data_IF_898570324981
#
_entry.id   IF_898570324981
#
_cell.length_a   1.000
_cell.length_b   1.000
_cell.length_c   1.000
_cell.angle_alpha   90.00
_cell.angle_beta   90.00
_cell.angle_gamma   90.00
#
_symmetry.space_group_name_H-M   'P 1'
#
loop_
_entity.id
_entity.type
_entity.pdbx_description
1 polymer ?
#
# COMPACT_ATOMS: atom_id res chain seq x y z
N UNK A 1 29.63 4.93 -9.13
CA UNK A 1 29.51 3.62 -8.94
C UNK A 1 28.90 3.66 -7.96
N UNK A 2 28.10 2.85 -6.71
CA UNK A 2 26.84 2.93 -5.71
C UNK A 2 27.95 2.18 -4.67
N UNK A 3 27.74 3.00 -3.60
CA UNK A 3 29.15 2.66 -2.98
C UNK A 3 28.44 1.56 -1.26
N UNK A 4 27.07 1.66 -1.81
CA UNK A 4 26.04 1.03 -0.56
C UNK A 4 26.13 -0.37 -1.34
N UNK A 5 26.61 -1.35 0.17
CA UNK A 5 26.10 -2.97 -0.26
C UNK A 5 24.35 -2.94 0.57
N UNK A 6 24.12 -2.56 0.84
CA UNK A 6 22.71 -2.48 1.48
C UNK A 6 21.50 -2.74 -0.22
N UNK A 7 20.66 -3.26 0.93
CA UNK A 7 18.90 -3.50 0.14
C UNK A 7 18.17 -2.83 0.20
N UNK A 8 17.62 -1.99 -0.51
CA UNK A 8 16.60 -1.18 -0.58
C UNK A 8 14.63 -1.85 -0.58
N UNK A 9 14.35 -2.45 0.66
CA UNK A 9 13.00 -2.58 0.39
C UNK A 9 12.04 -1.35 0.70
N UNK A 10 10.61 -0.73 -0.24
CA UNK A 10 9.93 -0.11 0.08
C UNK A 10 8.10 -0.66 -0.45
N UNK A 11 7.62 -0.46 0.66
CA UNK A 11 6.34 -0.99 0.89
C UNK A 11 5.38 -0.01 0.24
N UNK A 12 4.26 -0.17 -0.48
CA UNK A 12 2.71 0.82 -0.12
C UNK A 12 2.12 0.43 0.68
N UNK A 13 1.32 0.46 1.69
CA UNK A 13 0.35 0.63 2.57
C UNK A 13 -0.74 0.08 2.20
N UNK A 14 -1.37 1.20 1.43
CA UNK A 14 -3.00 0.67 1.50
C UNK A 14 -3.52 -0.41 0.52
N UNK A 15 -3.55 -1.76 0.75
CA UNK A 15 -3.75 -2.66 -0.58
C UNK A 15 -2.38 -3.42 -0.22
N UNK A 16 -1.71 -2.92 0.11
CA UNK A 16 -0.24 -3.96 0.28
C UNK A 16 0.03 -4.42 0.96
N UNK A 17 0.44 -3.83 2.41
CA UNK A 17 0.70 -3.87 3.83
C UNK A 17 -0.48 -4.01 4.64
N UNK A 18 -1.52 -2.96 4.72
CA UNK A 18 -2.87 -2.46 4.90
C UNK A 18 -4.41 -3.19 4.77
N UNK A 19 -4.88 -3.81 4.69
CA UNK A 19 -5.85 -4.17 4.53
C UNK A 19 -7.28 -3.25 4.50
N UNK A 20 -7.17 -2.04 3.50
CA UNK A 20 -7.70 -0.98 3.60
C UNK A 20 -8.99 -1.23 2.97
N UNK A 21 -9.40 -2.58 2.50
CA UNK A 21 -11.40 -2.74 2.34
C UNK A 21 -11.78 -2.91 3.36
N UNK A 22 -10.79 -3.40 4.19
CA UNK A 22 -11.82 -3.91 6.19
C UNK A 22 -11.96 -2.52 6.60
N UNK A 23 -11.03 -1.23 6.54
CA UNK A 23 -11.12 -0.37 6.85
C UNK A 23 -12.03 0.71 6.07
N UNK A 24 -12.17 0.55 5.33
CA UNK A 24 -13.08 1.37 4.16
C UNK A 24 -14.99 0.51 4.52
N UNK A 25 -14.74 -0.55 4.58
CA UNK A 25 -16.46 -1.20 5.10
C UNK A 25 -16.47 -0.84 6.42
N UNK A 26 -15.88 -0.40 7.07
CA UNK A 26 -16.44 -0.21 8.56
C UNK A 26 -16.37 1.45 8.87
N UNK A 27 -15.44 1.98 7.47
CA UNK A 27 -16.42 3.52 8.04
C UNK A 27 -17.79 3.77 7.04
N UNK A 28 -17.78 2.92 5.86
CA UNK A 28 -19.00 3.30 5.86
C UNK A 28 -20.34 2.59 6.33
N UNK A 29 -19.80 1.78 7.03
CA UNK A 29 -20.84 0.65 7.71
C UNK A 29 -21.09 2.00 8.92
N UNK A 30 -20.28 2.36 9.44
CA UNK A 30 -20.55 3.56 10.87
C UNK A 30 -21.62 4.49 10.51
N UNK A 31 -21.13 5.15 9.06
CA UNK A 31 -22.45 6.01 8.48
C UNK A 31 -23.57 5.54 7.99
N UNK A 32 -24.11 4.18 8.36
CA UNK A 32 -25.41 3.65 7.55
C UNK A 32 -25.29 3.44 5.95
N UNK A 33 -24.25 3.30 5.81
CA UNK A 33 -24.04 2.65 4.16
C UNK A 33 -23.66 1.66 3.87
N UNK A 34 -24.15 0.86 3.52
CA UNK A 34 -24.60 -0.66 3.24
C UNK A 34 -23.78 -0.69 1.14
N UNK A 35 -22.36 -1.12 1.46
CA UNK A 35 -21.93 -1.70 0.53
C UNK A 35 -22.28 -2.52 -0.23
N UNK A 36 -23.13 -3.18 0.15
CA UNK A 36 -23.40 -4.55 -0.42
C UNK A 36 -23.11 -5.88 -0.51
N UNK A 37 -23.12 -6.14 -1.70
CA UNK A 37 -21.62 -7.64 -2.09
C UNK A 37 -20.15 -6.95 -1.72
N UNK A 38 -19.52 -7.96 -0.55
CA UNK A 38 -18.00 -7.14 -0.77
C UNK A 38 -17.19 -7.62 -1.87
N UNK A 39 -17.49 -8.69 -2.76
CA UNK A 39 -16.71 -9.34 -3.71
C UNK A 39 -17.01 -8.23 -4.92
N UNK A 40 -18.42 -7.98 -5.12
CA UNK A 40 -18.44 -6.90 -5.92
C UNK A 40 -17.93 -5.61 -5.78
N UNK A 41 -17.78 -4.85 -4.23
CA UNK A 41 -17.42 -3.88 -3.88
C UNK A 41 -15.54 -3.98 -4.20
N UNK A 42 -15.32 -4.70 -4.13
CA UNK A 42 -13.89 -5.35 -4.00
C UNK A 42 -13.30 -5.31 -5.50
N UNK A 43 -14.03 -5.51 -5.92
CA UNK A 43 -14.14 -5.60 -8.00
C UNK A 43 -14.49 -3.95 -8.31
N UNK A 44 -15.21 -3.47 -7.67
CA UNK A 44 -14.93 -1.42 -7.63
C UNK A 44 -14.30 -0.58 -7.03
N UNK A 45 -13.13 -0.86 -7.72
CA UNK A 45 -11.84 -0.22 -6.86
C UNK A 45 -11.75 0.98 -7.41
N UNK A 46 -12.79 1.36 -8.26
CA UNK A 46 -12.92 2.96 -8.14
C UNK A 46 -13.96 4.04 -7.28
N UNK A 47 -13.93 2.95 -6.43
CA UNK A 47 -14.16 3.55 -5.14
C UNK A 47 -13.48 4.51 -4.40
N UNK A 48 -12.47 4.32 -4.09
CA UNK A 48 -11.15 4.38 -3.14
C UNK A 48 -10.30 5.24 -4.08
N UNK A 49 -10.44 5.98 -5.58
CA UNK A 49 -10.21 7.23 -6.11
C UNK A 49 -11.44 8.25 -5.85
N UNK A 50 -12.86 7.75 -5.08
CA UNK A 50 -13.74 8.95 -4.80
C UNK A 50 -13.72 9.42 -3.85
N UNK A 51 -13.19 8.78 -2.72
CA UNK A 51 -12.79 9.38 -1.51
C UNK A 51 -11.80 10.81 -1.93
N UNK A 52 -11.06 10.58 -3.17
CA UNK A 52 -10.65 11.54 -3.71
C UNK A 52 -11.59 12.39 -5.03
N UNK A 53 -12.85 11.96 -5.24
CA UNK A 53 -13.86 13.13 -6.40
C UNK A 53 -15.21 11.85 -6.40
N UNK A 54 -16.16 12.62 -5.74
CA UNK A 54 -17.66 12.36 -5.85
C UNK A 54 -18.13 11.94 -7.39
N UNK A 55 -17.63 12.04 -8.46
CA UNK A 55 -17.55 12.00 -10.15
C UNK A 55 -18.05 10.43 -10.26
N UNK A 56 -17.83 9.44 -9.94
CA UNK A 56 -17.80 8.45 -10.46
C UNK A 56 -18.62 6.96 -9.30
N UNK A 57 -19.50 7.34 -8.59
CA UNK A 57 -19.66 6.63 -7.21
C UNK A 57 -21.02 6.27 -8.42
N UNK A 58 -21.22 4.71 -7.81
CA UNK A 58 -22.74 4.19 -8.48
C UNK A 58 -23.86 4.57 -7.91
N UNK A 59 -24.90 5.02 -8.42
CA UNK A 59 -26.06 5.80 -8.10
C UNK A 59 -26.94 5.39 -6.63
N UNK A 60 -26.53 4.43 -6.06
CA UNK A 60 -27.09 4.09 -4.87
C UNK A 60 -26.09 4.10 -3.85
N UNK A 61 -24.68 4.55 -4.10
CA UNK A 61 -24.04 5.34 -3.01
C UNK A 61 -23.77 6.31 -2.99
N UNK A 62 -23.52 7.26 -4.67
CA UNK A 62 -23.95 8.60 -4.69
C UNK A 62 -24.99 9.62 -3.53
N UNK A 63 -25.73 9.28 -3.67
CA UNK A 63 -27.65 9.48 -3.43
C UNK A 63 -27.35 9.40 -1.80
N UNK A 64 -26.33 8.48 -1.36
CA UNK A 64 -26.23 7.63 0.81
C UNK A 64 -24.71 8.58 0.99
N UNK A 65 -23.70 8.90 -0.03
CA UNK A 65 -22.57 10.10 0.23
C UNK A 65 -22.92 11.23 -0.29
N UNK A 66 -24.16 11.88 -0.89
CA UNK A 66 -24.51 13.29 -1.31
C UNK A 66 -25.26 13.63 0.07
N UNK A 67 -25.49 12.50 1.46
CA UNK A 67 -25.73 13.18 2.92
C UNK A 67 -24.83 13.38 3.86
N UNK A 68 -23.73 12.67 3.57
CA UNK A 68 -22.72 12.86 4.36
C UNK A 68 -21.62 13.79 3.81
N UNK A 69 -21.08 14.79 4.68
CA UNK A 69 -20.03 15.50 4.18
C UNK A 69 -18.48 14.62 4.20
N UNK A 70 -18.08 14.75 3.11
CA UNK A 70 -16.36 14.11 2.79
C UNK A 70 -15.69 14.24 3.97
N UNK A 71 -16.03 15.12 4.69
CA UNK A 71 -15.08 15.90 5.60
C UNK A 71 -15.19 14.82 6.93
N UNK A 72 -16.73 14.88 7.38
CA UNK A 72 -16.52 13.62 8.09
C UNK A 72 -16.24 11.93 7.93
N UNK A 73 -16.61 11.51 6.36
CA UNK A 73 -16.03 10.23 6.04
C UNK A 73 -14.79 10.26 6.17
N UNK A 74 -13.88 11.33 5.84
CA UNK A 74 -12.32 10.83 6.25
C UNK A 74 -11.66 11.21 7.57
N UNK A 75 -12.36 11.55 8.19
CA UNK A 75 -12.51 11.75 9.99
C UNK A 75 -12.70 10.41 10.38
N UNK A 76 -14.01 9.65 10.25
CA UNK A 76 -13.73 8.65 10.10
C UNK A 76 -13.30 7.58 10.17
N UNK A 77 -12.92 7.09 8.76
CA UNK A 77 -11.58 6.73 8.12
C UNK A 77 -10.42 6.74 8.43
N UNK A 78 -10.06 7.71 9.23
CA UNK A 78 -8.82 8.07 10.08
C UNK A 78 -8.66 7.32 11.28
N UNK A 79 -9.90 7.68 12.07
CA UNK A 79 -10.57 6.86 13.00
C UNK A 79 -10.01 5.05 13.52
N UNK A 80 -10.85 4.89 12.16
CA UNK A 80 -10.64 3.26 11.94
C UNK A 80 -9.37 2.80 11.31
N UNK A 81 -9.11 3.87 10.50
CA UNK A 81 -6.98 3.31 10.40
C UNK A 81 -6.21 3.34 12.06
N UNK A 82 -6.33 4.34 12.75
CA UNK A 82 -5.82 4.35 13.52
C UNK A 82 -6.03 3.32 14.91
N UNK A 83 -7.30 2.90 14.79
CA UNK A 83 -8.03 2.08 15.80
C UNK A 83 -8.66 0.93 15.50
N UNK A 84 -8.96 -0.10 14.52
CA UNK A 84 -9.27 -0.93 13.76
C UNK A 84 -8.54 -1.53 12.76
N UNK A 85 -8.07 -0.92 11.74
CA UNK A 85 -7.58 -1.40 10.39
C UNK A 85 -6.16 -2.64 11.08
N UNK A 86 -6.56 -3.40 9.92
CA UNK A 86 -5.28 -4.37 10.23
C UNK A 86 -4.54 -4.30 9.35
N UNK A 87 -3.31 -5.08 9.39
CA UNK A 87 -2.41 -5.53 8.30
C UNK A 87 -2.36 -6.56 7.77
N UNK A 88 -2.48 -6.90 6.81
CA UNK A 88 -2.55 -8.38 5.89
C UNK A 88 -1.82 -9.31 6.58
N UNK A 89 -2.31 -10.55 7.00
CA UNK A 89 -1.57 -11.50 7.40
C UNK A 89 -0.21 -11.86 7.21
N UNK A 90 0.50 -11.83 8.53
CA UNK A 90 2.13 -12.49 7.84
C UNK A 90 2.60 -10.78 7.79
N UNK A 91 2.47 -10.01 7.38
CA UNK A 91 3.49 -9.27 7.12
C UNK A 91 3.96 -8.26 8.19
N UNK A 92 3.11 -8.04 9.17
CA UNK A 92 3.92 -7.56 10.60
C UNK A 92 5.09 -8.63 10.49
N UNK A 93 5.08 -9.82 10.57
CA UNK A 93 6.07 -10.56 10.77
C UNK A 93 7.15 -10.35 9.85
N UNK A 94 7.12 -10.28 8.19
CA UNK A 94 7.40 -9.81 7.38
C UNK A 94 8.42 -8.66 7.83
N UNK A 95 7.47 -7.31 8.14
CA UNK A 95 8.65 -6.34 8.38
C UNK A 95 9.28 -5.87 9.58
N UNK A 96 8.82 -6.86 10.57
CA UNK A 96 10.02 -7.02 11.57
C UNK A 96 10.98 -8.05 10.90
N UNK A 97 11.11 -8.85 10.83
CA UNK A 97 12.09 -9.65 9.80
C UNK A 97 13.84 -8.48 9.20
N UNK A 98 12.73 -7.55 7.99
CA UNK A 98 13.47 -6.82 7.66
C UNK A 98 14.00 -5.78 8.17
N UNK A 99 13.19 -5.51 9.55
CA UNK A 99 13.58 -4.06 9.72
C UNK A 99 14.50 -4.27 10.64
N UNK A 100 14.95 -5.55 11.08
CA UNK A 100 15.98 -6.44 11.88
C UNK A 100 17.46 -6.66 11.14
N UNK A 101 16.79 -7.12 10.08
CA UNK A 101 17.76 -7.53 9.46
C UNK A 101 19.16 -6.71 8.89
N UNK A 102 20.30 -7.01 8.97
CA UNK A 102 21.70 -6.30 9.12
C UNK A 102 21.60 -6.09 7.33
N UNK A 103 21.81 -4.60 6.90
CA UNK A 103 22.54 -4.29 5.52
C UNK A 103 20.46 -4.11 4.83
N UNK A 104 19.54 -4.15 4.82
CA UNK A 104 18.31 -3.84 4.79
C UNK A 104 17.75 -2.41 5.31
N UNK A 105 17.61 -1.74 3.86
CA UNK A 105 16.47 -0.35 4.28
C UNK A 105 15.25 -0.46 4.17
N UNK A 106 14.30 -0.34 5.17
CA UNK A 106 12.97 -0.29 5.00
C UNK A 106 12.54 0.87 4.64
N UNK A 107 11.76 1.25 3.79
CA UNK A 107 10.67 2.69 3.45
C UNK A 107 9.53 1.93 3.47
N UNK A 108 8.62 3.00 3.54
CA UNK A 108 6.96 3.12 3.06
C UNK A 108 6.70 4.54 2.20
N UNK A 109 6.17 3.89 0.94
CA UNK A 109 5.74 5.23 0.19
C UNK A 109 4.17 5.25 -0.25
N UNK A 110 3.43 6.00 0.27
CA UNK A 110 2.19 5.85 0.07
C UNK A 110 1.30 6.70 -0.30
N UNK A 111 -0.03 6.60 -1.01
CA UNK A 111 -0.80 7.77 -1.19
C UNK A 111 -1.89 7.89 0.11
N UNK A 112 -1.73 7.55 0.82
CA UNK A 112 -3.20 7.17 2.18
C UNK A 112 -3.56 8.60 2.38
N UNK A 113 -4.95 8.52 2.22
CA UNK A 113 -6.55 9.56 2.44
C UNK A 113 -6.20 10.34 3.61
N UNK A 114 -6.12 9.66 4.71
CA UNK A 114 -6.54 9.54 6.03
C UNK A 114 -5.93 11.26 6.38
N UNK A 115 -6.44 11.63 6.89
CA UNK A 115 -5.79 13.17 7.93
C UNK A 115 -4.77 12.55 8.88
N UNK A 116 -3.46 13.62 8.47
CA UNK A 116 -2.28 13.22 9.47
C UNK A 116 -1.58 11.99 8.71
N UNK A 117 -1.70 11.68 7.33
CA UNK A 117 -1.66 9.79 7.05
C UNK A 117 -0.09 9.47 7.96
N UNK A 118 0.74 10.16 7.88
CA UNK A 118 2.38 9.75 8.48
C UNK A 118 1.79 8.96 9.72
N UNK A 119 1.63 9.85 10.31
CA UNK A 119 0.73 9.88 12.12
C UNK A 119 -0.03 8.38 11.95
N UNK A 120 -0.90 8.87 11.46
CA UNK A 120 -2.14 7.94 11.11
C UNK A 120 -1.61 6.05 11.06
N UNK A 121 -0.94 6.01 10.03
CA UNK A 121 0.02 4.75 9.68
C UNK A 121 1.27 4.58 10.91
N UNK A 122 1.74 5.63 11.42
CA UNK A 122 2.58 5.15 12.68
C UNK A 122 1.51 4.49 13.50
N UNK A 123 0.69 4.80 14.15
CA UNK A 123 0.04 4.75 14.69
C UNK A 123 -1.11 2.65 14.66
N UNK A 124 -1.21 2.90 13.06
CA UNK A 124 -1.17 1.38 12.96
C UNK A 124 -0.92 0.17 13.21
N UNK A 125 0.99 0.51 12.37
CA UNK A 125 1.73 -0.22 12.30
C UNK A 125 2.12 -0.69 14.05
N UNK A 126 2.37 0.96 15.00
CA UNK A 126 2.61 0.64 16.46
C UNK A 126 2.10 -0.30 16.88
N UNK A 127 -0.01 -0.55 16.90
CA UNK A 127 -0.83 -1.34 17.30
C UNK A 127 -0.26 -3.23 16.62
N UNK A 128 0.47 -3.17 15.82
CA UNK A 128 0.48 -4.45 15.46
C UNK A 128 2.31 -4.85 15.50
N UNK A 129 2.70 -3.89 16.44
CA UNK A 129 4.00 -4.36 17.49
C UNK A 129 5.16 -3.77 16.50
N UNK A 130 5.06 -2.89 15.41
CA UNK A 130 5.91 -2.28 14.41
C UNK A 130 6.13 -1.11 15.00
N UNK A 131 7.50 -0.61 15.11
CA UNK A 131 8.19 0.86 15.32
C UNK A 131 8.15 1.37 14.07
N UNK A 132 7.30 2.33 13.50
CA UNK A 132 7.66 3.15 12.39
C UNK A 132 9.11 4.33 12.26
N UNK A 133 9.80 4.19 13.66
CA UNK A 133 11.01 4.99 13.69
C UNK A 133 12.32 3.90 13.46
N UNK A 134 11.52 2.98 13.41
CA UNK A 134 12.73 1.77 12.31
C UNK A 134 12.52 2.16 11.00
N UNK A 135 11.48 2.13 10.51
CA UNK A 135 11.73 2.56 8.75
C UNK A 135 12.78 3.62 8.87
N UNK A 136 13.45 3.61 7.00
CA UNK A 136 14.50 4.26 6.83
C UNK A 136 14.02 5.28 6.10
N UNK A 137 13.02 5.41 5.80
CA UNK A 137 12.61 6.13 5.08
C UNK A 137 10.43 6.41 4.73
N UNK A 138 10.08 7.74 4.86
CA UNK A 138 8.38 7.52 5.03
C UNK A 138 8.37 8.53 4.07
N UNK A 139 7.28 8.30 2.88
CA UNK A 139 6.80 9.26 2.16
C UNK A 139 5.22 9.13 2.14
N UNK A 140 4.63 10.25 2.77
CA UNK A 140 3.07 10.03 2.58
C UNK A 140 2.69 11.29 1.00
N UNK A 141 2.39 10.55 -0.25
CA UNK A 141 2.26 11.95 -1.09
C UNK A 141 0.84 12.02 -1.54
N UNK A 142 0.70 13.40 -2.08
CA UNK A 142 -0.46 13.28 -3.06
C UNK A 142 -1.32 12.08 -3.72
N UNK A 143 -2.77 12.10 -3.79
CA UNK A 143 -3.49 10.61 -4.84
C UNK A 143 -2.73 10.88 -6.23
N UNK A 144 -2.85 12.70 -6.51
CA UNK A 144 -2.04 13.12 -7.95
C UNK A 144 -0.78 12.46 -8.60
N UNK A 145 0.16 12.76 -7.18
CA UNK A 145 1.61 12.59 -7.24
C UNK A 145 1.94 10.85 -7.82
N UNK A 146 2.88 10.90 -8.12
CA UNK A 146 3.80 9.16 -8.85
C UNK A 146 4.99 8.78 -7.84
N UNK A 147 4.83 7.77 -7.25
CA UNK A 147 5.31 7.34 -6.46
C UNK A 147 6.90 7.03 -6.97
N UNK A 148 7.21 6.89 -8.33
CA UNK A 148 8.55 7.21 -9.00
C UNK A 148 9.48 8.38 -8.32
N UNK A 149 9.00 9.81 -8.15
CA UNK A 149 9.71 10.43 -7.13
C UNK A 149 10.35 9.69 -6.11
N UNK A 150 9.43 9.74 -5.16
CA UNK A 150 9.34 8.91 -3.97
C UNK A 150 10.65 7.90 -3.56
N UNK A 151 10.33 7.01 -4.53
CA UNK A 151 11.27 5.90 -4.81
C UNK A 151 12.18 6.26 -5.57
N UNK A 152 12.47 7.01 -6.03
CA UNK A 152 14.16 7.34 -6.72
C UNK A 152 14.97 8.06 -5.51
N UNK A 153 14.35 9.02 -4.77
CA UNK A 153 15.00 10.04 -3.39
C UNK A 153 15.56 8.99 -2.79
N UNK A 154 14.27 7.53 -2.36
CA UNK A 154 14.81 6.97 -1.28
C UNK A 154 16.23 5.90 -2.08
N UNK A 155 16.30 5.61 -2.50
CA UNK A 155 17.03 4.55 -3.40
C UNK A 155 18.48 5.51 -3.62
N UNK A 156 18.39 7.10 -3.84
CA UNK A 156 19.65 7.71 -4.30
C UNK A 156 19.93 8.22 -2.46
N UNK A 157 19.03 8.76 -1.78
CA UNK A 157 19.74 8.67 -0.61
C UNK A 157 20.88 8.21 0.32
N UNK A 158 20.19 6.88 -0.21
CA UNK A 158 20.91 5.81 0.78
C UNK A 158 22.06 5.08 -0.55
N UNK A 159 22.46 5.64 -1.45
CA UNK A 159 23.02 5.61 -2.47
C UNK A 159 23.67 3.77 -2.55
N UNK A 160 21.80 3.34 -2.92
CA UNK A 160 21.61 1.78 -3.48
C UNK A 160 21.34 1.69 -5.11
N UNK A 161 22.06 0.99 -5.01
CA UNK A 161 22.07 0.14 -6.93
C UNK A 161 21.16 0.13 -7.27
N UNK A 162 20.29 0.27 -8.27
CA UNK A 162 18.49 -0.14 -8.42
C UNK A 162 18.42 -1.44 -8.04
N UNK A 163 19.47 -2.63 -8.95
CA UNK A 163 18.96 -3.75 -8.85
C UNK A 163 19.50 -4.49 -7.19
N UNK A 164 19.35 -3.96 -6.02
CA UNK A 164 19.01 -4.20 -5.09
C UNK A 164 18.06 -3.33 -3.80
N UNK A 165 17.40 -2.70 -4.65
CA UNK A 165 16.00 -2.20 -4.45
C UNK A 165 14.79 -2.50 -5.06
N UNK A 166 14.05 -2.87 -3.87
CA UNK A 166 12.67 -3.41 -4.38
C UNK A 166 11.89 -2.76 -3.79
N UNK A 167 10.20 -2.75 -4.57
CA UNK A 167 8.88 -2.00 -4.41
C UNK A 167 8.23 -3.02 -4.41
N UNK A 168 6.85 -2.65 -2.99
CA UNK A 168 6.35 -3.71 -3.32
C UNK A 168 4.91 -2.79 -3.48
N UNK A 169 3.87 -3.38 -4.16
CA UNK A 169 2.68 -2.59 -4.34
C UNK A 169 1.40 -3.06 -4.87
N UNK A 170 0.39 -3.27 -4.79
CA UNK A 170 -0.96 -3.62 -5.28
C UNK A 170 -1.34 -3.18 -6.76
N UNK A 171 -1.07 -1.97 -6.77
CA UNK A 171 -1.63 -1.21 -8.85
C UNK A 171 -0.85 -1.45 -9.54
N UNK A 172 -0.67 -1.34 -10.92
CA UNK A 172 -0.65 -1.30 -11.81
C UNK A 172 0.76 -0.13 -11.71
N UNK A 173 0.21 1.12 -10.75
CA UNK A 173 1.19 2.79 -11.12
C UNK A 173 2.45 2.04 -10.17
N UNK A 174 2.15 1.43 -8.86
CA UNK A 174 3.59 0.93 -8.65
C UNK A 174 4.24 0.10 -9.41
N UNK A 175 3.70 -1.09 -10.13
CA UNK A 175 4.47 -1.82 -11.21
C UNK A 175 5.23 -0.21 -11.98
N UNK A 176 4.82 0.02 -12.53
CA UNK A 176 4.95 1.42 -13.47
C UNK A 176 5.86 2.44 -12.91
N UNK A 177 5.92 2.95 -11.60
CA UNK A 177 6.85 3.92 -10.74
C UNK A 177 7.90 2.70 -10.36
N UNK A 178 8.17 1.61 -10.22
CA UNK A 178 9.67 0.88 -9.79
C UNK A 178 9.59 0.66 -11.51
N UNK A 179 9.24 0.37 -12.09
CA UNK A 179 10.16 -0.28 -13.51
C UNK A 179 10.74 1.48 -14.10
N UNK A 180 10.40 2.36 -13.54
CA UNK A 180 10.51 3.77 -14.27
C UNK A 180 11.86 4.58 -13.25
N UNK A 181 11.66 3.71 -12.23
CA UNK A 181 13.30 3.87 -11.58
C UNK A 181 14.59 2.78 -11.41
N UNK A 182 14.27 2.00 -12.40
CA UNK A 182 15.09 0.73 -12.39
C UNK A 182 15.21 -0.50 -11.34
N UNK A 183 13.69 0.04 -10.42
CA UNK A 183 13.99 -0.87 -8.85
C UNK A 183 13.08 -2.29 -9.47
N UNK A 184 13.43 -2.88 -8.53
CA UNK A 184 12.70 -4.72 -9.32
C UNK A 184 11.18 -4.25 -8.43
N UNK A 185 10.08 -4.53 -9.21
CA UNK A 185 8.87 -4.58 -8.47
C UNK A 185 8.19 -5.98 -7.46
N UNK A 186 8.04 -6.05 -6.51
CA UNK A 186 7.08 -7.13 -6.17
C UNK A 186 5.16 -6.61 -6.14
N UNK A 187 5.07 -7.01 -7.13
CA UNK A 187 3.20 -6.59 -7.22
C UNK A 187 2.50 -7.81 -6.41
N UNK A 188 1.37 -7.82 -5.94
CA UNK A 188 0.12 -8.05 -5.01
C UNK A 188 -1.28 -7.65 -5.39
N UNK A 189 -1.94 -9.14 -5.97
CA UNK A 189 -3.25 -9.26 -6.47
C UNK A 189 -4.43 -9.30 -5.31
N UNK A 190 -3.90 -9.65 -4.10
CA UNK A 190 -5.11 -9.09 -2.73
C UNK A 190 -5.17 -8.04 -2.65
N UNK A 191 -4.64 -7.07 -3.29
CA UNK A 191 -5.07 -5.42 -2.61
C UNK A 191 -6.23 -4.71 -3.72
N UNK A 192 -5.83 -3.77 -4.27
CA UNK A 192 -6.91 -3.21 -4.95
C UNK A 192 -6.90 -3.37 -6.27
N UNK A 193 -5.74 -4.08 -7.43
CA UNK A 193 -6.11 -4.80 -8.41
C UNK A 193 -6.02 -6.22 -8.16
N UNK A 194 -6.94 -6.63 -8.99
CA UNK A 194 -6.49 -8.41 -9.48
C UNK A 194 -5.94 -9.30 -10.15
N UNK A 195 -4.83 -10.46 -10.15
CA UNK A 195 -4.34 -11.17 -10.83
C UNK A 195 -4.49 -10.55 -12.36
N UNK A 196 -5.96 -10.40 -12.67
CA UNK A 196 -6.58 -10.85 -14.09
C UNK A 196 -5.93 -9.38 -15.20
N UNK A 197 -6.87 -8.48 -14.06
CA UNK A 197 -6.44 -6.54 -14.57
C UNK A 197 -4.77 -6.43 -14.41
N UNK A 198 -4.25 -6.98 -13.78
CA UNK A 198 -2.58 -6.72 -13.51
C UNK A 198 -1.76 -7.78 -14.73
N UNK A 199 -2.16 -8.82 -14.87
CA UNK A 199 -1.41 -9.67 -15.85
C UNK A 199 -2.27 -9.32 -17.67
N UNK A 200 -3.78 -9.51 -17.43
CA UNK A 200 -3.87 -10.10 -19.06
C UNK A 200 -4.75 -7.85 -18.66
N UNK A 201 -5.31 -7.62 -17.86
CA UNK A 201 -4.96 -6.00 -18.61
C UNK A 201 -3.96 -4.96 -18.35
N UNK A 202 -3.19 -5.14 -17.82
CA UNK A 202 -1.69 -4.14 -17.94
C UNK A 202 -0.45 -4.61 -18.19
N UNK A 203 -0.47 -5.88 -18.80
CA UNK A 203 0.49 -6.53 -19.11
C UNK A 203 1.57 -6.90 -18.43
N UNK A 204 1.12 -7.12 -16.73
CA UNK A 204 2.17 -7.03 -15.45
C UNK A 204 2.63 -8.44 -15.87
N UNK A 205 4.15 -8.83 -15.66
CA UNK A 205 4.39 -10.27 -15.85
C UNK A 205 3.77 -10.69 -14.63
N UNK A 206 3.49 -12.22 -15.07
CA UNK A 206 2.48 -13.17 -14.03
C UNK A 206 3.62 -13.63 -12.97
N UNK A 207 5.23 -13.61 -12.76
CA UNK A 207 6.08 -14.41 -12.36
C UNK A 207 6.26 -13.02 -10.96
N UNK A 208 6.06 -11.84 -11.60
CA UNK A 208 6.12 -10.25 -10.65
C UNK A 208 5.05 -10.18 -9.50
N UNK A 209 3.87 -11.12 -9.56
CA UNK A 209 2.35 -10.90 -9.27
C UNK A 209 2.38 -11.95 -7.84
N UNK A 210 2.24 -11.78 -6.42
CA UNK A 210 1.83 -12.75 -5.82
C UNK A 210 0.19 -12.68 -5.18
N UNK A 211 -0.08 -13.40 -5.35
CA UNK A 211 -1.48 -13.73 -4.92
C UNK A 211 -1.82 -13.89 -3.46
N UNK A 212 -0.96 -13.88 -2.46
CA UNK A 212 -1.31 -13.93 -1.12
C UNK A 212 -0.18 -13.13 -0.56
N UNK A 213 0.27 -12.39 0.78
CA UNK A 213 0.74 -12.01 1.58
C UNK A 213 2.25 -13.18 1.95
N UNK A 214 1.65 -14.55 2.12
CA UNK A 214 3.08 -15.38 2.24
C UNK A 214 3.26 -15.61 1.12
N UNK A 215 3.11 -15.92 0.17
CA UNK A 215 3.84 -15.97 -1.14
C UNK A 215 4.91 -14.59 -1.54
N UNK A 216 4.37 -13.16 -0.60
CA UNK A 216 4.94 -12.19 -1.31
C UNK A 216 6.17 -12.25 -0.06
N UNK A 217 6.05 -12.38 0.99
CA UNK A 217 7.33 -12.60 2.27
C UNK A 217 7.85 -13.61 1.57
N UNK A 218 7.46 -15.02 1.12
CA UNK A 218 8.30 -16.06 0.63
C UNK A 218 9.14 -15.33 -0.42
N UNK A 219 9.03 -14.84 -1.41
CA UNK A 219 9.38 -14.59 -2.71
C UNK A 219 10.64 -13.18 -1.99
N UNK A 220 9.76 -12.17 -1.50
CA UNK A 220 10.81 -11.00 -1.09
C UNK A 220 11.73 -11.85 -0.20
N UNK A 221 11.82 -12.38 1.09
CA UNK A 221 12.69 -13.29 1.99
C UNK A 221 13.76 -14.04 0.76
N UNK A 222 13.37 -14.78 -0.23
CA UNK A 222 14.00 -14.98 -1.12
C UNK A 222 15.20 -14.68 -1.80
N UNK A 223 14.19 -13.33 -2.60
CA UNK A 223 15.32 -12.10 -3.48
C UNK A 223 16.13 -11.54 -2.34
N UNK A 224 15.96 -11.28 -0.81
CA UNK A 224 16.56 -10.72 -0.01
C UNK A 224 18.00 -11.55 0.53
N UNK A 225 18.07 -12.95 0.30
CA UNK A 225 18.28 -13.98 1.13
C UNK A 225 18.45 -14.37 2.45
N UNK A 226 17.65 -13.86 2.44
CA UNK A 226 17.09 -14.07 3.85
C UNK A 226 15.72 -15.63 4.81
N UNK A 227 15.60 -16.26 3.46
CA UNK A 227 15.30 -17.24 3.51
C UNK A 227 15.97 -18.54 3.77
#
# INVERSE_FOLDING_TARGET
MYRSRDRLVVFDADGTTVDAFQAIETTFRRHGMDIGDQDRFRKRRKLFKYLGGLRELPNNLRQQVGKQSRRKLLATLTEVYRDQARLFPGIAELVTTLVEAPGIRVGLVTRNITHEPEETLRQLFRRHGIDTAAFDYVACISLREDKAGPLRAARLGFDINPARAYACGDEYRDYAAAVACGVNPFIVSYGFEDAERLIAGFGVPADLVADTPEELSSRLLHALDLA
#
